data_IF_865777841760
#
_entry.id   IF_865777841760
#
_cell.length_a   1.000
_cell.length_b   1.000
_cell.length_c   1.000
_cell.angle_alpha   90.00
_cell.angle_beta   90.00
_cell.angle_gamma   90.00
#
_symmetry.space_group_name_H-M   'P 1'
#
loop_
_entity.id
_entity.type
_entity.pdbx_description
1 polymer ?
#
# COMPACT_ATOMS: atom_id res chain seq x y z
N UNK A 1 -26.40 -75.64 3.45
CA UNK A 1 -28.17 -75.50 3.35
C UNK A 1 -28.12 -74.16 3.49
N UNK A 2 -29.02 -73.45 3.30
CA UNK A 2 -29.83 -72.31 3.28
C UNK A 2 -29.41 -70.84 3.54
N UNK A 3 -29.41 -70.31 2.05
CA UNK A 3 -30.59 -69.81 1.65
C UNK A 3 -31.38 -68.40 2.08
N UNK A 4 -31.65 -67.71 1.44
CA UNK A 4 -32.54 -66.71 1.44
C UNK A 4 -31.93 -65.12 1.03
N UNK A 5 -32.40 -64.87 -0.37
CA UNK A 5 -32.94 -63.91 -1.46
C UNK A 5 -33.53 -62.75 -0.70
N UNK A 6 -33.11 -61.76 -0.92
CA UNK A 6 -33.92 -60.66 -1.81
C UNK A 6 -33.91 -59.77 -1.36
N UNK A 7 -33.67 -58.70 -1.79
CA UNK A 7 -35.32 -57.55 -2.29
C UNK A 7 -34.89 -56.01 -3.09
N UNK A 8 -34.73 -55.97 -4.15
CA UNK A 8 -34.51 -54.40 -4.94
C UNK A 8 -35.73 -53.59 -4.14
N UNK A 9 -35.58 -52.20 -4.17
CA UNK A 9 -35.89 -51.30 -4.18
C UNK A 9 -35.48 -50.11 -4.71
N UNK A 10 -36.05 -49.77 -6.26
CA UNK A 10 -35.59 -49.05 -7.20
C UNK A 10 -35.90 -47.51 -6.41
N UNK A 11 -35.65 -46.73 -6.04
CA UNK A 11 -36.45 -45.12 -5.95
C UNK A 11 -35.37 -43.94 -6.94
N UNK A 12 -36.41 -43.19 -7.30
CA UNK A 12 -36.22 -42.36 -8.93
C UNK A 12 -35.49 -41.66 -8.48
N UNK A 13 -35.17 -40.97 -9.39
CA UNK A 13 -34.07 -39.81 -9.48
C UNK A 13 -35.28 -38.59 -9.67
N UNK A 14 -35.38 -37.55 -8.81
CA UNK A 14 -35.89 -36.38 -8.83
C UNK A 14 -34.72 -35.77 -9.14
N UNK A 15 -34.51 -35.20 -10.89
CA UNK A 15 -33.65 -33.86 -11.17
C UNK A 15 -34.26 -32.70 -10.81
N UNK A 16 -33.59 -32.16 -10.20
CA UNK A 16 -34.72 -30.17 -9.91
C UNK A 16 -33.51 -29.48 -10.72
N UNK A 17 -33.58 -29.60 -11.85
CA UNK A 17 -33.68 -28.19 -13.01
C UNK A 17 -32.93 -27.11 -11.87
N UNK A 18 -32.26 -26.72 -11.83
CA UNK A 18 -31.85 -25.08 -11.33
C UNK A 18 -31.71 -24.41 -12.35
N UNK A 19 -32.62 -23.07 -13.16
CA UNK A 19 -32.58 -22.23 -14.13
C UNK A 19 -31.90 -21.37 -13.35
N UNK A 20 -30.49 -21.36 -14.02
CA UNK A 20 -29.60 -20.10 -13.94
C UNK A 20 -30.25 -19.29 -14.91
N UNK A 21 -30.43 -18.37 -14.16
CA UNK A 21 -30.62 -16.36 -14.27
C UNK A 21 -29.69 -16.37 -15.20
N UNK A 22 -30.00 -15.72 -16.23
CA UNK A 22 -29.14 -15.30 -17.27
C UNK A 22 -28.58 -13.53 -16.34
N UNK A 23 -27.48 -13.49 -15.37
CA UNK A 23 -26.82 -12.19 -15.57
C UNK A 23 -26.43 -11.13 -16.92
N UNK A 24 -27.71 -9.75 -16.60
CA UNK A 24 -27.27 -9.04 -18.11
C UNK A 24 -25.63 -8.76 -17.95
N UNK A 25 -24.83 -8.13 -18.56
CA UNK A 25 -23.83 -7.92 -19.16
C UNK A 25 -23.64 -6.57 -18.50
N UNK A 26 -22.48 -6.07 -17.61
CA UNK A 26 -22.24 -4.53 -16.77
C UNK A 26 -22.31 -3.88 -18.26
N UNK A 27 -23.15 -2.90 -18.43
CA UNK A 27 -22.76 -1.61 -19.20
C UNK A 27 -21.29 -1.26 -19.47
N UNK A 28 -20.27 -1.47 -20.13
CA UNK A 28 -19.10 -0.80 -20.28
C UNK A 28 -19.54 0.98 -20.42
N UNK A 29 -19.38 1.74 -19.84
CA UNK A 29 -19.90 3.33 -20.41
C UNK A 29 -18.17 3.63 -21.19
N UNK A 30 -17.80 3.74 -22.40
CA UNK A 30 -17.18 4.04 -23.08
C UNK A 30 -16.91 5.39 -22.91
N UNK A 31 -16.44 6.18 -22.21
CA UNK A 31 -16.23 7.70 -22.35
C UNK A 31 -15.19 7.97 -23.50
N UNK A 32 -16.11 8.67 -24.40
CA UNK A 32 -15.85 9.20 -25.28
C UNK A 32 -14.86 10.08 -25.34
N UNK A 33 -13.51 10.36 -26.33
CA UNK A 33 -12.22 10.97 -26.34
C UNK A 33 -12.64 12.40 -26.69
N UNK A 34 -14.00 12.77 -27.06
CA UNK A 34 -14.28 14.09 -27.16
C UNK A 34 -14.92 14.76 -25.65
N UNK A 35 -15.18 14.03 -24.79
CA UNK A 35 -15.40 14.52 -23.76
C UNK A 35 -14.48 14.82 -22.53
N UNK A 36 -13.26 14.10 -22.97
CA UNK A 36 -12.19 14.31 -21.65
C UNK A 36 -11.30 15.65 -22.50
N UNK A 37 -11.37 16.15 -24.11
CA UNK A 37 -11.21 17.30 -24.78
C UNK A 37 -11.83 18.51 -24.51
N UNK A 38 -13.19 18.57 -24.22
CA UNK A 38 -14.31 19.28 -23.44
C UNK A 38 -13.58 19.92 -22.36
N UNK A 39 -13.20 18.70 -21.31
CA UNK A 39 -12.70 18.89 -19.75
C UNK A 39 -11.67 19.81 -19.80
N UNK A 40 -10.67 19.95 -20.75
CA UNK A 40 -9.17 20.53 -20.65
C UNK A 40 -9.58 22.12 -21.19
N UNK A 41 -10.32 22.11 -22.37
CA UNK A 41 -10.51 23.38 -22.57
C UNK A 41 -11.39 24.62 -21.38
N UNK A 42 -11.73 23.93 -21.05
CA UNK A 42 -12.45 24.90 -19.80
C UNK A 42 -11.87 25.25 -18.69
N UNK A 43 -10.59 24.82 -18.43
CA UNK A 43 -10.02 25.29 -17.22
C UNK A 43 -8.58 26.80 -17.56
N UNK A 44 -9.37 28.06 -18.03
CA UNK A 44 -9.38 29.24 -17.46
C UNK A 44 -8.15 29.58 -16.44
N UNK A 45 -7.25 29.32 -16.61
CA UNK A 45 -6.50 30.31 -15.68
C UNK A 45 -6.72 31.50 -15.63
N UNK A 46 -6.96 31.44 -14.27
CA UNK A 46 -7.33 32.99 -13.64
C UNK A 46 -6.08 34.00 -14.27
N UNK A 47 -6.06 34.99 -14.72
CA UNK A 47 -4.88 36.16 -15.26
C UNK A 47 -5.03 37.07 -14.00
N UNK A 48 -4.05 36.56 -12.68
CA UNK A 48 -4.21 37.74 -11.51
C UNK A 48 -2.94 36.45 -10.63
N UNK A 49 -2.26 36.02 -10.97
CA UNK A 49 -1.82 35.41 -9.44
C UNK A 49 -0.47 36.08 -9.97
N UNK A 50 -0.10 36.91 -8.47
CA UNK A 50 1.11 37.62 -8.61
C UNK A 50 2.04 36.51 -7.55
N UNK A 51 3.70 37.24 -8.52
CA UNK A 51 5.03 36.06 -8.46
C UNK A 51 5.27 36.17 -6.95
N UNK A 52 4.51 35.45 -6.17
CA UNK A 52 5.10 34.94 -5.41
C UNK A 52 4.48 33.50 -4.65
N UNK A 53 5.67 32.76 -4.89
CA UNK A 53 5.61 31.03 -4.39
C UNK A 53 5.04 30.27 -6.02
N UNK A 54 5.68 29.40 -5.84
CA UNK A 54 5.56 28.47 -6.97
C UNK A 54 5.29 27.07 -6.43
N UNK A 55 3.34 27.55 -6.61
CA UNK A 55 2.96 26.89 -5.76
C UNK A 55 2.86 25.57 -6.98
N UNK A 56 2.53 24.29 -6.66
CA UNK A 56 2.17 23.31 -7.75
C UNK A 56 0.93 22.77 -8.26
N UNK A 57 0.47 22.68 -8.92
CA UNK A 57 -1.01 22.39 -9.25
C UNK A 57 -0.81 20.47 -9.40
N UNK A 58 -2.05 20.45 -8.53
CA UNK A 58 -2.04 18.70 -8.26
C UNK A 58 -2.93 18.40 -9.67
N UNK A 59 -3.24 16.73 -9.63
CA UNK A 59 -3.84 16.27 -10.55
C UNK A 59 -5.26 16.26 -10.15
N UNK A 60 -5.67 16.80 -8.92
CA UNK A 60 -7.36 16.93 -8.51
C UNK A 60 -7.47 18.63 -8.39
N UNK A 61 -6.94 19.12 -8.86
CA UNK A 61 -6.97 20.65 -8.72
C UNK A 61 -6.69 21.88 -7.90
N UNK A 62 -6.01 20.53 -6.99
CA UNK A 62 -5.45 21.33 -5.71
C UNK A 62 -4.01 22.54 -5.97
N UNK A 63 -3.93 23.79 -5.76
CA UNK A 63 -2.55 24.14 -5.29
C UNK A 63 -2.12 23.99 -4.08
N UNK A 64 -0.95 23.19 -4.14
CA UNK A 64 0.03 23.17 -2.90
C UNK A 64 1.24 23.93 -3.24
N UNK A 65 1.91 24.34 -2.30
CA UNK A 65 2.87 25.19 -1.38
C UNK A 65 3.96 24.66 -1.14
N UNK A 66 3.78 23.46 -0.64
CA UNK A 66 4.48 22.91 -0.46
C UNK A 66 5.02 20.61 -1.34
N UNK A 67 5.84 20.83 -1.54
CA UNK A 67 6.02 19.07 -2.06
C UNK A 67 4.96 18.23 -1.08
N UNK A 68 4.70 17.37 -1.48
CA UNK A 68 4.00 16.18 -0.56
C UNK A 68 4.56 15.05 -0.98
N UNK A 69 5.12 14.48 0.01
CA UNK A 69 6.48 12.77 0.11
C UNK A 69 5.50 12.05 1.02
N UNK A 70 5.32 11.03 0.49
CA UNK A 70 4.96 9.80 1.04
C UNK A 70 6.55 8.76 1.53
N UNK A 71 6.53 8.01 2.44
CA UNK A 71 7.42 7.39 2.57
C UNK A 71 6.77 5.92 3.01
N UNK A 72 7.05 5.04 2.30
CA UNK A 72 6.92 3.93 2.68
C UNK A 72 7.58 2.54 2.96
N UNK A 73 8.04 2.64 4.73
CA UNK A 73 9.20 1.96 4.98
C UNK A 73 8.47 0.71 4.82
N UNK A 74 9.48 -0.44 4.94
CA UNK A 74 9.55 -1.89 5.22
C UNK A 74 10.49 -2.82 4.76
N UNK A 75 10.15 -4.03 5.44
CA UNK A 75 11.41 -4.93 5.32
C UNK A 75 11.75 -5.48 3.46
N UNK A 76 10.49 -5.26 2.58
CA UNK A 76 10.34 -5.87 1.51
C UNK A 76 10.91 -7.00 1.28
N UNK A 77 10.15 -8.26 1.92
CA UNK A 77 11.42 -9.44 1.68
C UNK A 77 9.90 -10.38 1.17
N UNK A 78 9.77 -10.80 -0.04
CA UNK A 78 9.92 -9.49 -0.78
C UNK A 78 9.08 -8.82 -0.86
N UNK A 79 8.64 -7.42 -1.84
CA UNK A 79 7.70 -6.35 -1.90
C UNK A 79 6.56 -6.60 -2.69
N UNK A 80 5.54 -6.81 -3.04
CA UNK A 80 4.77 -7.09 -3.46
C UNK A 80 3.22 -6.72 -3.61
N UNK A 81 2.24 -6.62 -4.56
CA UNK A 81 1.18 -5.85 -5.43
C UNK A 81 0.43 -4.92 -3.64
N UNK A 82 0.45 -5.91 -2.72
CA UNK A 82 -0.37 -5.33 -1.50
C UNK A 82 0.61 -4.22 -1.11
N UNK A 83 1.75 -3.66 -1.13
CA UNK A 83 2.56 -3.04 -1.09
C UNK A 83 2.41 -1.57 -2.29
N UNK A 84 2.31 -1.82 -3.10
CA UNK A 84 2.11 -1.03 -4.04
C UNK A 84 0.94 -0.51 -4.44
N UNK A 85 -0.07 -0.68 -4.29
CA UNK A 85 -2.08 -0.63 -4.11
C UNK A 85 -1.94 0.10 -3.07
N UNK A 86 -1.23 -0.06 -1.58
CA UNK A 86 -1.62 0.81 -0.59
C UNK A 86 -0.46 2.12 -0.62
N UNK A 87 0.70 1.76 -1.51
CA UNK A 87 0.83 3.28 -1.65
C UNK A 87 0.26 4.25 -2.50
N UNK A 88 -0.21 3.62 -3.93
CA UNK A 88 -1.35 4.22 -5.27
C UNK A 88 -2.08 4.99 -4.31
N UNK A 89 -2.88 4.24 -3.40
CA UNK A 89 -4.33 4.64 -3.03
C UNK A 89 -3.88 5.52 -2.06
N UNK A 90 -2.93 5.92 -1.47
CA UNK A 90 -2.86 6.71 -0.39
C UNK A 90 -1.82 8.11 -1.08
N UNK A 91 -1.38 7.79 -2.22
CA UNK A 91 -0.52 8.80 -3.23
C UNK A 91 -1.99 9.58 -3.80
N UNK A 92 -2.93 9.10 -4.15
CA UNK A 92 -4.08 9.31 -4.58
C UNK A 92 -5.16 10.36 -3.48
N UNK A 93 -4.78 10.02 -2.48
CA UNK A 93 -5.80 10.35 -1.04
C UNK A 93 -5.73 11.22 -0.94
N UNK A 94 -3.77 11.67 -0.45
CA UNK A 94 -3.24 12.86 0.18
C UNK A 94 -2.92 13.70 -1.17
N UNK A 95 -3.08 13.46 -2.44
CA UNK A 95 -2.59 13.96 -3.44
C UNK A 95 -1.01 14.11 -3.10
N UNK A 96 -0.16 13.42 -3.24
CA UNK A 96 1.47 13.03 -2.80
C UNK A 96 1.42 13.29 -4.53
N UNK A 97 2.84 13.92 -4.17
CA UNK A 97 3.81 14.27 -5.75
C UNK A 97 4.54 12.90 -5.56
N UNK A 98 4.95 12.41 -4.74
CA UNK A 98 6.10 11.46 -4.34
C UNK A 98 5.86 10.39 -3.39
N UNK A 99 5.96 8.98 -3.68
CA UNK A 99 6.50 8.30 -2.79
C UNK A 99 7.97 7.67 -2.58
N UNK A 100 8.17 7.53 -1.66
CA UNK A 100 9.39 7.03 -1.40
C UNK A 100 9.29 5.41 -0.45
N UNK A 101 10.02 4.24 -1.49
CA UNK A 101 9.80 3.41 -0.44
C UNK A 101 11.81 3.23 0.08
N UNK A 102 10.95 3.02 1.29
CA UNK A 102 12.71 2.87 2.11
C UNK A 102 12.43 1.51 2.48
N UNK A 103 13.68 0.30 1.81
CA UNK A 103 13.89 -1.00 2.39
C UNK A 103 14.38 -0.69 3.70
N UNK A 104 14.20 -1.32 4.38
CA UNK A 104 15.10 -1.55 5.71
C UNK A 104 16.19 -2.46 5.64
N UNK A 105 17.05 -1.30 6.36
CA UNK A 105 18.46 -2.00 6.00
C UNK A 105 18.95 -3.50 7.23
N UNK A 106 18.47 -3.16 8.31
CA UNK A 106 18.83 -4.17 9.77
C UNK A 106 17.68 -4.24 10.35
N UNK A 107 16.68 -4.61 10.20
CA UNK A 107 15.03 -4.50 10.62
C UNK A 107 15.12 -5.10 12.26
N UNK A 108 15.23 -3.65 13.29
CA UNK A 108 14.86 -4.28 14.54
C UNK A 108 13.91 -5.57 14.86
N UNK A 109 12.97 -5.50 14.43
CA UNK A 109 11.89 -6.54 14.54
C UNK A 109 11.96 -8.37 14.28
N UNK A 110 13.48 -7.95 13.43
CA UNK A 110 13.84 -9.22 13.00
C UNK A 110 15.18 -9.62 12.87
N UNK A 111 16.03 -9.25 13.98
CA UNK A 111 17.21 -9.58 13.97
C UNK A 111 17.47 -11.12 14.17
N UNK A 112 17.05 -11.80 14.88
CA UNK A 112 16.81 -13.32 15.06
C UNK A 112 16.29 -14.16 14.04
N UNK A 113 15.36 -13.47 12.85
CA UNK A 113 15.06 -14.01 12.01
C UNK A 113 16.17 -13.58 10.28
N UNK A 114 16.00 -14.67 9.73
CA UNK A 114 16.49 -15.00 8.31
C UNK A 114 15.73 -14.18 7.28
N UNK A 115 16.50 -12.71 6.90
CA UNK A 115 16.03 -11.45 6.19
C UNK A 115 16.96 -11.39 5.04
N UNK A 116 16.27 -11.57 3.59
CA UNK A 116 17.55 -11.89 2.50
C UNK A 116 18.37 -10.76 2.30
N UNK A 117 18.95 -10.64 1.84
CA UNK A 117 20.02 -9.58 1.92
C UNK A 117 19.10 -8.31 1.66
N UNK A 118 19.81 -6.82 2.22
CA UNK A 118 19.50 -5.65 1.61
C UNK A 118 19.08 -4.99 0.60
N UNK A 119 20.58 -5.33 -0.46
CA UNK A 119 20.79 -5.62 -1.42
C UNK A 119 19.67 -6.16 -2.32
N UNK A 120 19.49 -7.34 -2.55
CA UNK A 120 18.44 -8.06 -3.28
C UNK A 120 16.89 -7.77 -3.18
N UNK A 121 16.51 -7.12 -1.57
CA UNK A 121 15.33 -6.32 -1.07
C UNK A 121 15.58 -5.23 -1.84
N UNK A 122 16.19 -4.61 -1.98
CA UNK A 122 16.32 -3.31 -2.61
C UNK A 122 15.91 -2.99 -4.30
N UNK A 123 17.29 -3.93 -4.89
CA UNK A 123 16.54 -4.41 -6.30
C UNK A 123 15.40 -4.62 -6.76
N UNK A 124 14.83 -5.69 -6.05
CA UNK A 124 13.23 -6.37 -5.79
C UNK A 124 12.53 -4.99 -6.22
N UNK A 125 12.97 -4.37 -4.81
CA UNK A 125 11.94 -2.68 -4.58
C UNK A 125 12.02 -2.02 -6.07
N UNK A 126 13.20 -1.72 -6.53
CA UNK A 126 13.16 -1.25 -7.30
C UNK A 126 12.77 -1.32 -9.06
N UNK A 127 12.89 -2.46 -8.97
CA UNK A 127 11.82 -3.49 -10.25
C UNK A 127 10.30 -3.51 -9.91
N UNK A 128 10.03 -3.39 -8.94
CA UNK A 128 8.08 -3.65 -9.01
C UNK A 128 7.48 -2.07 -8.74
N UNK A 129 8.68 -0.79 -8.35
CA UNK A 129 7.95 0.26 -8.49
C UNK A 129 8.36 1.05 -9.54
N UNK A 130 9.07 0.66 -10.40
CA UNK A 130 9.56 1.11 -11.98
C UNK A 130 8.58 1.76 -13.05
N UNK A 131 7.31 0.61 -12.80
CA UNK A 131 6.29 0.96 -13.83
C UNK A 131 5.51 2.55 -13.96
N UNK A 132 5.60 3.25 -12.09
CA UNK A 132 4.82 3.94 -11.60
C UNK A 132 5.56 5.36 -11.22
N UNK A 133 5.51 6.36 -12.11
CA UNK A 133 6.72 7.83 -11.92
C UNK A 133 6.40 8.46 -10.79
N UNK A 134 5.29 7.91 -9.89
CA UNK A 134 5.13 8.92 -8.68
C UNK A 134 5.91 8.12 -7.76
N UNK A 135 6.70 6.79 -7.69
CA UNK A 135 7.43 6.22 -7.10
C UNK A 135 8.73 5.86 -7.02
N UNK A 136 10.19 6.42 -6.08
CA UNK A 136 11.37 5.78 -5.65
C UNK A 136 11.76 5.46 -5.12
N UNK A 137 13.08 4.43 -4.76
CA UNK A 137 13.34 3.98 -4.13
C UNK A 137 14.68 4.48 -3.22
N UNK A 138 14.75 4.68 -1.69
CA UNK A 138 15.53 5.17 -1.27
C UNK A 138 16.24 4.38 -0.28
N UNK A 139 17.90 4.47 -0.54
CA UNK A 139 18.90 3.56 0.10
C UNK A 139 19.18 4.12 1.13
N UNK A 140 18.26 5.11 1.88
CA UNK A 140 18.96 5.91 3.10
C UNK A 140 19.50 5.04 4.64
N UNK A 141 18.38 3.79 4.65
CA UNK A 141 18.47 2.55 5.84
C UNK A 141 19.36 1.93 5.21
N UNK A 142 19.73 1.55 4.09
CA UNK A 142 20.75 0.13 3.83
C UNK A 142 21.94 0.56 3.83
N UNK A 143 22.36 2.47 3.41
CA UNK A 143 23.68 2.87 3.69
C UNK A 143 23.75 3.30 5.16
N UNK A 144 22.72 3.38 6.03
CA UNK A 144 23.09 3.46 7.30
C UNK A 144 23.53 2.64 8.33
N UNK A 145 25.31 2.08 9.19
CA UNK A 145 25.35 1.52 9.30
C UNK A 145 24.23 1.20 10.62
N UNK A 146 23.85 -0.07 11.54
CA UNK A 146 23.47 -0.45 12.75
C UNK A 146 21.96 -1.25 12.51
N UNK A 147 21.35 -1.26 12.93
CA UNK A 147 19.57 -1.63 13.04
C UNK A 147 19.13 0.21 12.94
N UNK A 148 18.20 -0.24 12.27
CA UNK A 148 17.07 0.55 11.30
C UNK A 148 16.20 0.53 12.27
N UNK A 149 15.77 2.20 12.59
CA UNK A 149 14.56 2.81 12.95
C UNK A 149 14.00 3.74 12.34
N UNK A 150 12.66 4.13 12.53
CA UNK A 150 11.54 5.15 11.77
C UNK A 150 11.81 5.89 11.92
N UNK A 151 12.48 6.39 13.25
CA UNK A 151 12.93 7.86 13.46
C UNK A 151 13.81 8.59 13.26
N UNK A 152 15.02 7.72 12.60
CA UNK A 152 15.74 8.07 11.81
C UNK A 152 16.12 7.69 10.31
N UNK A 153 15.22 6.89 9.28
CA UNK A 153 14.51 6.91 8.72
C UNK A 153 13.55 8.43 8.06
N UNK A 154 13.19 8.77 8.92
CA UNK A 154 12.50 10.20 9.03
C UNK A 154 13.14 11.29 9.14
N UNK A 155 14.25 11.17 9.56
CA UNK A 155 15.58 12.61 9.73
C UNK A 155 15.49 12.80 8.32
N UNK A 156 16.57 11.50 8.19
CA UNK A 156 16.84 11.58 7.01
C UNK A 156 16.55 12.13 5.55
N UNK A 157 15.03 11.22 5.55
CA UNK A 157 14.49 11.87 4.36
C UNK A 157 13.90 13.46 4.74
N UNK A 158 13.73 13.85 5.83
CA UNK A 158 13.27 15.68 6.60
C UNK A 158 14.69 15.99 5.97
N UNK A 159 16.00 15.89 6.07
CA UNK A 159 17.23 16.35 5.83
C UNK A 159 17.50 16.52 4.01
N UNK A 160 16.65 15.19 3.33
CA UNK A 160 17.07 15.71 1.69
C UNK A 160 15.90 16.44 1.25
N UNK A 161 14.47 16.76 2.34
CA UNK A 161 13.25 17.24 1.51
C UNK A 161 12.94 18.33 2.56
N UNK A 162 13.89 19.55 2.97
CA UNK A 162 13.76 20.07 4.07
C UNK A 162 12.22 21.15 4.36
N UNK A 163 11.48 21.00 2.90
CA UNK A 163 10.24 22.18 2.96
C UNK A 163 9.31 21.18 2.91
N UNK A 164 9.29 20.27 2.56
CA UNK A 164 8.00 19.15 2.32
C UNK A 164 7.19 18.62 3.39
N UNK A 165 6.02 18.09 2.78
CA UNK A 165 5.21 17.76 3.55
C UNK A 165 5.29 16.17 3.95
N UNK A 166 5.73 15.96 4.76
CA UNK A 166 6.11 13.86 4.88
C UNK A 166 4.57 13.26 4.95
N UNK A 167 4.80 12.60 4.74
CA UNK A 167 3.10 11.03 5.20
C UNK A 167 4.08 9.75 5.21
N UNK A 168 4.17 9.37 6.72
CA UNK A 168 4.81 8.34 6.85
C UNK A 168 3.90 6.85 6.67
N UNK A 169 3.60 6.01 5.66
CA UNK A 169 2.42 4.99 5.37
C UNK A 169 2.95 3.89 5.80
N UNK A 170 2.14 3.13 6.86
CA UNK A 170 1.95 1.77 7.78
C UNK A 170 0.91 0.54 7.35
N UNK A 171 1.04 -0.34 7.63
CA UNK A 171 0.08 -0.76 8.07
C UNK A 171 -0.60 -0.33 9.43
N UNK A 172 -1.89 -0.78 9.33
CA UNK A 172 -2.42 -0.81 10.73
C UNK A 172 -2.51 -1.78 11.84
N UNK A 173 -1.84 -3.15 11.32
CA UNK A 173 -1.33 -4.15 12.41
C UNK A 173 -0.06 -3.53 12.97
N UNK A 174 0.72 -2.27 12.67
CA UNK A 174 1.98 -1.81 12.71
C UNK A 174 1.57 -0.77 13.62
N UNK A 175 0.23 -0.26 14.01
CA UNK A 175 0.06 0.96 14.34
C UNK A 175 0.05 0.93 15.69
N UNK A 176 -0.63 -0.72 16.24
CA UNK A 176 -0.85 -0.84 17.34
C UNK A 176 0.82 -0.70 18.25
N UNK A 177 1.87 -1.20 17.69
CA UNK A 177 3.26 -1.30 17.91
C UNK A 177 3.94 0.49 18.20
N UNK A 178 3.24 1.68 17.38
CA UNK A 178 3.86 2.32 17.51
C UNK A 178 4.21 3.70 18.35
N UNK A 179 3.57 3.14 19.53
CA UNK A 179 4.18 4.13 20.34
C UNK A 179 5.35 3.12 21.71
N UNK A 180 5.26 1.91 21.04
CA UNK A 180 6.77 1.25 21.29
C UNK A 180 8.19 1.16 21.03
N UNK A 181 8.18 1.91 19.33
CA UNK A 181 8.95 2.47 18.63
C UNK A 181 9.80 3.53 19.03
N UNK A 182 10.82 3.64 18.25
CA UNK A 182 12.34 4.26 19.69
C UNK A 182 12.07 5.47 19.02
N UNK A 183 11.56 6.63 20.56
CA UNK A 183 11.54 8.32 20.17
C UNK A 183 10.07 8.20 19.58
N UNK A 184 9.25 7.55 19.63
CA UNK A 184 7.66 7.49 18.72
C UNK A 184 7.24 8.85 19.16
N UNK A 185 7.45 10.01 20.45
CA UNK A 185 6.93 11.03 20.45
C UNK A 185 7.65 11.85 19.52
N UNK A 186 8.29 11.52 18.95
CA UNK A 186 9.19 13.05 17.92
C UNK A 186 9.14 12.60 16.49
N UNK A 187 8.31 11.59 16.68
CA UNK A 187 7.97 11.25 15.17
C UNK A 187 6.99 12.03 14.59
N UNK A 188 5.78 12.46 15.19
CA UNK A 188 4.91 13.07 14.97
C UNK A 188 5.24 14.53 14.58
N UNK A 189 6.44 14.97 14.77
CA UNK A 189 6.73 16.60 14.34
C UNK A 189 7.28 16.25 12.69
N UNK A 190 7.80 15.12 12.26
CA UNK A 190 8.49 14.98 11.56
C UNK A 190 7.28 14.47 10.22
N UNK A 191 6.51 13.82 10.44
CA UNK A 191 5.30 13.31 9.42
C UNK A 191 4.39 13.35 9.85
N UNK A 192 3.23 13.23 9.15
CA UNK A 192 1.89 12.65 9.54
C UNK A 192 1.50 11.51 9.18
N UNK A 193 0.86 10.38 9.60
CA UNK A 193 1.06 9.07 10.07
C UNK A 193 -0.31 8.43 8.87
N UNK A 194 0.11 7.65 7.87
CA UNK A 194 -0.98 7.04 7.47
C UNK A 194 -1.19 5.42 7.88
N UNK A 195 -2.36 4.90 8.72
CA UNK A 195 -2.46 3.36 8.74
C UNK A 195 -3.49 3.14 7.83
N UNK A 196 -3.02 2.09 6.85
CA UNK A 196 -3.64 1.81 5.79
C UNK A 196 -4.19 0.65 6.27
N UNK A 197 -5.46 0.63 5.45
CA UNK A 197 -6.42 -0.93 6.61
C UNK A 197 -6.98 -1.77 5.47
N UNK A 198 -7.69 -2.94 5.48
CA UNK A 198 -8.35 -3.64 4.75
C UNK A 198 -9.96 -3.77 5.07
N UNK A 199 -10.80 -3.67 4.26
CA UNK A 199 -12.40 -3.55 4.89
C UNK A 199 -12.58 -4.65 5.74
N UNK A 200 -13.22 -4.23 6.80
CA UNK A 200 -13.56 -4.83 8.30
C UNK A 200 -12.47 -5.49 8.85
N UNK A 201 -11.66 -4.38 8.62
CA UNK A 201 -10.48 -4.50 10.34
C UNK A 201 -10.62 -3.61 11.30
N UNK A 202 -10.53 -4.15 11.96
CA UNK A 202 -10.70 -3.49 13.88
C UNK A 202 -9.35 -3.11 14.12
N UNK A 203 -9.36 -1.72 14.77
CA UNK A 203 -8.11 -1.35 15.38
C UNK A 203 -8.41 -2.04 16.95
N UNK A 204 -6.90 -3.01 17.29
CA UNK A 204 -6.81 -3.51 18.44
C UNK A 204 -7.55 -3.02 19.34
N UNK A 205 -8.14 -3.35 20.46
CA UNK A 205 -9.00 -2.82 21.87
C UNK A 205 -7.73 -2.21 22.36
N UNK A 206 -7.78 -1.49 23.33
CA UNK A 206 -6.87 -0.45 23.76
C UNK A 206 -5.69 0.43 23.67
N UNK A 207 -5.95 0.29 21.89
CA UNK A 207 -4.76 1.63 21.16
C UNK A 207 -5.38 2.71 21.08
N UNK A 208 -4.47 3.72 22.30
CA UNK A 208 -4.59 4.89 22.20
C UNK A 208 -3.36 5.85 21.37
N UNK A 209 -4.00 5.96 20.00
CA UNK A 209 -3.07 7.12 19.31
C UNK A 209 -3.06 8.52 19.75
N UNK A 210 -2.40 9.28 19.26
CA UNK A 210 -2.54 10.61 19.47
C UNK A 210 -3.47 11.46 18.75
N UNK A 211 -3.97 12.23 19.37
CA UNK A 211 -5.47 12.57 18.53
C UNK A 211 -4.67 13.62 17.29
N UNK A 212 -5.28 13.41 16.04
CA UNK A 212 -4.78 14.48 14.96
C UNK A 212 -3.50 13.59 14.40
N UNK A 213 -2.41 12.78 14.50
CA UNK A 213 -1.10 12.59 14.21
C UNK A 213 -1.28 11.64 13.67
N UNK A 214 -2.32 10.26 13.48
CA UNK A 214 -2.24 9.26 12.52
C UNK A 214 -4.02 9.33 12.11
N UNK A 215 -3.66 9.32 10.89
CA UNK A 215 -5.18 8.99 9.71
C UNK A 215 -5.33 7.21 9.41
N UNK A 216 -6.42 7.22 10.00
CA UNK A 216 -6.69 5.44 8.99
C UNK A 216 -7.63 5.41 7.85
N UNK A 217 -6.69 4.97 6.76
CA UNK A 217 -7.53 5.08 5.42
C UNK A 217 -7.59 3.62 5.00
N UNK A 218 -8.77 2.80 4.91
CA UNK A 218 -9.26 1.66 4.18
C UNK A 218 -8.95 1.61 2.57
N UNK A 219 -8.42 0.68 2.48
CA UNK A 219 -7.90 0.51 0.92
C UNK A 219 -8.26 -0.76 0.30
N UNK A 220 -8.76 -1.05 -1.30
CA UNK A 220 -8.91 -1.84 -1.70
C UNK A 220 -7.61 -3.07 -1.62
N UNK A 221 -7.80 -3.68 -0.61
CA UNK A 221 -6.29 -4.34 0.25
C UNK A 221 -6.50 -5.97 -0.37
N UNK A 222 -5.23 -6.04 -1.14
CA UNK A 222 -4.96 -7.42 -1.70
C UNK A 222 -4.65 -8.30 -0.52
N UNK A 223 -5.55 -9.54 0.10
CA UNK A 223 -4.84 -10.76 0.68
C UNK A 223 -3.41 -11.09 0.19
N UNK A 224 -2.42 -10.84 0.58
CA UNK A 224 -1.05 -10.59 -0.14
C UNK A 224 0.08 -10.64 1.00
N UNK A 225 0.44 -11.16 1.56
CA UNK A 225 1.90 -11.13 2.76
C UNK A 225 3.35 -11.66 2.12
N UNK A 226 4.62 -11.00 2.31
CA UNK A 226 6.11 -11.32 2.11
C UNK A 226 6.10 -12.48 2.73
N UNK A 227 5.47 -13.27 3.75
CA UNK A 227 5.66 -14.67 4.16
C UNK A 227 4.75 -15.64 3.50
N UNK A 228 3.43 -15.28 2.64
CA UNK A 228 3.18 -16.31 1.69
C UNK A 228 4.16 -16.64 0.37
N UNK A 229 4.04 -15.14 0.02
CA UNK A 229 4.92 -15.15 -1.07
C UNK A 229 6.23 -16.41 -1.26
N UNK A 230 6.83 -15.84 -0.23
CA UNK A 230 8.35 -17.02 0.30
C UNK A 230 7.73 -18.37 0.50
N UNK A 231 7.24 -18.60 0.87
CA UNK A 231 6.60 -19.82 1.43
C UNK A 231 5.87 -20.51 -0.10
N UNK A 232 5.20 -19.65 -1.01
CA UNK A 232 4.79 -20.28 -2.12
C UNK A 232 6.26 -20.51 -3.11
N UNK A 233 7.25 -19.72 -3.08
CA UNK A 233 8.65 -19.79 -3.31
C UNK A 233 9.61 -21.16 -3.33
N UNK A 234 9.35 -21.38 -1.93
CA UNK A 234 10.11 -22.35 -1.60
C UNK A 234 9.31 -23.64 -1.99
N UNK A 235 7.95 -24.01 -2.40
CA UNK A 235 7.57 -24.94 -2.86
C UNK A 235 6.96 -25.03 -4.49
N UNK A 236 7.64 -24.27 -5.32
CA UNK A 236 7.58 -23.99 -6.35
C UNK A 236 6.07 -23.53 -6.68
N UNK A 237 5.28 -22.67 -6.11
CA UNK A 237 3.64 -22.53 -6.23
C UNK A 237 4.06 -21.28 -6.85
N UNK A 238 3.10 -21.01 -7.56
CA UNK A 238 3.34 -19.52 -8.94
C UNK A 238 3.29 -18.30 -7.94
N UNK A 239 3.77 -17.48 -7.77
CA UNK A 239 4.16 -16.23 -7.24
C UNK A 239 3.63 -14.79 -8.15
N UNK A 240 3.16 -15.29 -9.75
CA UNK A 240 3.11 -14.19 -10.57
C UNK A 240 1.94 -13.84 -10.16
N UNK A 241 1.73 -12.33 -10.00
CA UNK A 241 0.95 -11.08 -9.70
C UNK A 241 0.32 -10.79 -8.27
N UNK A 242 1.54 -11.32 -7.73
CA UNK A 242 1.42 -11.22 -5.80
C UNK A 242 2.73 -10.19 -6.08
N UNK A 243 3.78 -10.95 -6.46
CA UNK A 243 5.13 -9.89 -6.31
C UNK A 243 5.39 -9.03 -8.31
#
# INVERSE_FOLDING_TARGET
>A
MSGVTGSHKTAASVQSEKTVESAEPAEIIAVTQGETERRMSDLSVPAGASSHGKGRFSARGNWHTRLRVGIMGGTFDPIHNGHLVAASEVAWVYDLDEVIFVPTGRPVFKLDKHVTNAEDRYLMTVIATASNPKFTVSRVDIDRPGVTYTIDTLRDIRAQHPDAELFFITGADAVAEIMQWKDADLMWDLAHFVAVTRPGYSSPDGVTLPEGKVDTLEIPALAISSTDVRRRAEHDEPVWYLV
#
